data_IF_649380161444
#
_entry.id   IF_649380161444
#
_cell.length_a   1.000
_cell.length_b   1.000
_cell.length_c   1.000
_cell.angle_alpha   90.00
_cell.angle_beta   90.00
_cell.angle_gamma   90.00
#
_symmetry.space_group_name_H-M   'P 1'
#
loop_
_entity.id
_entity.type
_entity.pdbx_description
1 polymer ?
#
# COMPACT_ATOMS: atom_id res chain seq x y z
N UNK A 1 19.91 -10.98 -5.70
CA UNK A 1 19.32 -10.10 -6.64
C UNK A 1 17.95 -10.48 -7.13
N UNK A 2 17.97 -12.40 -7.00
CA UNK A 2 16.13 -12.54 -7.21
C UNK A 2 15.41 -12.41 -5.98
N UNK A 3 15.46 -11.97 -5.05
CA UNK A 3 14.48 -11.62 -3.86
C UNK A 3 14.11 -10.09 -4.12
N UNK A 4 14.22 -8.92 -4.47
CA UNK A 4 14.23 -7.76 -5.39
C UNK A 4 12.74 -8.02 -6.72
N UNK A 5 13.57 -9.01 -7.41
CA UNK A 5 12.21 -9.22 -8.15
C UNK A 5 10.77 -9.67 -8.64
N UNK A 6 10.96 -10.79 -7.27
CA UNK A 6 9.72 -11.33 -6.80
C UNK A 6 8.89 -10.18 -5.69
N UNK A 7 9.21 -9.54 -5.16
CA UNK A 7 8.40 -8.44 -4.67
C UNK A 7 8.43 -7.24 -5.25
N UNK A 8 8.89 -7.25 -6.83
CA UNK A 8 8.60 -6.23 -7.63
C UNK A 8 7.08 -6.97 -8.51
N UNK A 9 7.49 -8.22 -8.87
CA UNK A 9 6.40 -8.86 -9.15
C UNK A 9 5.24 -9.02 -8.22
N UNK A 10 5.56 -8.88 -7.24
CA UNK A 10 4.17 -8.98 -6.04
C UNK A 10 3.55 -8.04 -6.16
N UNK A 11 4.33 -6.86 -6.05
CA UNK A 11 3.57 -5.49 -6.03
C UNK A 11 2.97 -4.88 -6.92
N UNK A 12 3.86 -5.94 -8.57
CA UNK A 12 3.00 -5.31 -9.44
C UNK A 12 1.93 -6.00 -10.06
N UNK A 13 1.90 -7.45 -9.62
CA UNK A 13 0.79 -8.56 -9.32
C UNK A 13 -0.62 -8.10 -8.49
N UNK A 14 -0.14 -6.87 -7.60
CA UNK A 14 -1.22 -6.53 -6.46
C UNK A 14 -1.85 -5.41 -6.82
N UNK A 15 -1.06 -4.69 -7.91
CA UNK A 15 -1.59 -3.16 -8.26
C UNK A 15 -2.47 -3.65 -9.90
N UNK A 16 -1.73 -4.40 -10.57
CA UNK A 16 -2.72 -4.97 -11.92
C UNK A 16 -3.64 -5.77 -11.25
N UNK A 17 -3.92 -6.90 -10.16
CA UNK A 17 -5.08 -7.07 -9.82
C UNK A 17 -6.26 -6.13 -9.31
N UNK A 18 -5.83 -4.79 -8.53
CA UNK A 18 -6.60 -4.02 -7.89
C UNK A 18 -7.41 -3.32 -9.40
N UNK A 19 -6.32 -3.06 -10.35
CA UNK A 19 -6.69 -2.67 -11.46
C UNK A 19 -7.75 -3.36 -12.73
N UNK A 20 -7.65 -4.17 -12.73
CA UNK A 20 -8.20 -5.56 -13.20
C UNK A 20 -9.50 -5.99 -12.28
N UNK A 21 -10.15 -5.49 -11.57
CA UNK A 21 -10.82 -5.92 -10.77
C UNK A 21 -12.43 -4.79 -11.25
N UNK A 22 -11.86 -3.61 -11.84
CA UNK A 22 -12.76 -2.12 -12.21
C UNK A 22 -13.56 -2.57 -13.31
N UNK A 23 -13.01 -3.38 -14.60
CA UNK A 23 -12.99 -3.90 -15.31
C UNK A 23 -13.96 -5.03 -16.13
N UNK A 24 -15.34 -5.49 -15.87
CA UNK A 24 -16.20 -6.19 -16.96
C UNK A 24 -16.08 -7.34 -17.16
N UNK A 25 -17.49 -7.79 -16.77
CA UNK A 25 -17.83 -8.67 -17.55
C UNK A 25 -17.34 -10.61 -17.36
N UNK A 26 -17.96 -11.37 -17.44
CA UNK A 26 -18.02 -12.80 -16.77
C UNK A 26 -16.96 -13.71 -18.03
N UNK A 27 -17.09 -13.01 -19.12
CA UNK A 27 -16.49 -14.10 -20.51
C UNK A 27 -14.88 -13.82 -20.73
N UNK A 28 -14.47 -12.70 -20.41
CA UNK A 28 -13.05 -12.45 -20.29
C UNK A 28 -11.96 -13.14 -19.21
N UNK A 29 -12.05 -13.54 -18.33
CA UNK A 29 -11.70 -13.98 -17.28
C UNK A 29 -10.60 -15.09 -17.55
N UNK A 30 -10.60 -16.00 -18.30
CA UNK A 30 -9.86 -16.96 -18.55
C UNK A 30 -8.14 -16.80 -19.67
N UNK A 31 -8.65 -15.55 -20.18
CA UNK A 31 -7.76 -15.59 -21.17
C UNK A 31 -6.56 -14.18 -20.76
N UNK A 32 -7.11 -13.46 -19.55
CA UNK A 32 -5.89 -12.40 -19.32
C UNK A 32 -5.40 -13.22 -18.17
N UNK A 33 -5.48 -13.55 -17.29
CA UNK A 33 -5.27 -14.72 -16.35
C UNK A 33 -3.85 -15.59 -17.09
N UNK A 34 -3.91 -16.36 -18.24
CA UNK A 34 -3.35 -17.08 -18.67
C UNK A 34 -2.44 -15.91 -19.32
N UNK A 35 -2.08 -15.06 -20.41
CA UNK A 35 -1.46 -14.22 -20.79
C UNK A 35 -0.52 -14.04 -19.40
N UNK A 36 -0.89 -13.53 -18.67
CA UNK A 36 0.38 -12.78 -17.42
C UNK A 36 0.78 -13.98 -16.85
N UNK A 37 0.14 -15.16 -16.62
CA UNK A 37 0.56 -16.33 -15.81
C UNK A 37 1.67 -16.48 -17.15
N UNK A 38 1.76 -16.42 -18.40
CA UNK A 38 3.00 -17.09 -19.26
C UNK A 38 4.17 -15.73 -19.63
N UNK A 39 3.22 -14.56 -19.21
CA UNK A 39 4.68 -13.30 -19.54
C UNK A 39 5.69 -13.57 -18.08
N UNK A 40 5.08 -14.37 -16.47
CA UNK A 40 5.89 -14.71 -15.56
C UNK A 40 6.93 -15.62 -15.39
N UNK A 41 6.92 -16.33 -16.02
CA UNK A 41 7.09 -17.72 -15.97
C UNK A 41 8.37 -17.79 -17.28
N UNK A 42 9.89 -17.78 -17.28
CA UNK A 42 11.02 -17.70 -18.39
C UNK A 42 10.61 -19.48 -19.06
N UNK A 43 11.59 -19.44 -19.95
CA UNK A 43 11.22 -20.21 -20.98
C UNK A 43 11.38 -21.96 -20.74
N UNK A 44 10.59 -22.53 -21.47
CA UNK A 44 10.57 -24.24 -21.76
C UNK A 44 9.36 -24.70 -20.81
N UNK A 45 9.25 -24.22 -19.37
CA UNK A 45 7.99 -24.64 -17.93
C UNK A 45 6.70 -23.21 -18.56
N UNK A 46 7.26 -23.19 -19.44
CA UNK A 46 5.56 -21.98 -19.61
C UNK A 46 5.14 -22.60 -21.28
N UNK A 47 5.92 -23.05 -21.78
CA UNK A 47 5.44 -23.97 -23.12
C UNK A 47 4.50 -24.96 -22.65
N UNK A 48 5.25 -26.22 -22.00
CA UNK A 48 4.98 -26.93 -21.19
C UNK A 48 2.82 -26.94 -20.12
N UNK A 49 3.40 -26.03 -19.41
CA UNK A 49 1.77 -25.52 -18.89
C UNK A 49 0.83 -25.03 -19.80
N UNK A 50 1.46 -24.10 -21.06
CA UNK A 50 0.04 -23.87 -22.02
C UNK A 50 -0.32 -24.96 -22.84
N UNK A 51 0.78 -26.24 -23.02
CA UNK A 51 0.28 -26.99 -23.72
C UNK A 51 -0.90 -28.30 -23.03
N UNK A 52 -0.09 -28.20 -21.57
CA UNK A 52 -0.75 -29.23 -20.72
C UNK A 52 -2.70 -28.44 -20.60
N UNK A 53 -2.71 -27.10 -20.45
CA UNK A 53 -3.47 -26.63 -20.40
C UNK A 53 -4.41 -26.70 -21.48
N UNK A 54 -4.39 -26.11 -23.00
CA UNK A 54 -4.84 -26.15 -23.87
C UNK A 54 -5.35 -27.51 -24.32
N UNK A 55 -4.63 -28.84 -23.86
CA UNK A 55 -5.20 -30.10 -23.95
C UNK A 55 -5.98 -30.03 -22.99
N UNK A 56 -6.29 -30.05 -21.96
CA UNK A 56 -7.23 -29.51 -20.86
C UNK A 56 -8.38 -29.19 -21.36
N UNK A 57 -8.41 -28.18 -21.94
CA UNK A 57 -9.73 -27.21 -22.62
C UNK A 57 -10.03 -27.54 -23.81
N UNK A 58 -9.23 -28.50 -24.16
CA UNK A 58 -9.77 -29.06 -25.76
C UNK A 58 -10.63 -30.41 -25.68
N UNK A 59 -10.85 -31.09 -24.26
CA UNK A 59 -11.29 -32.00 -24.58
C UNK A 59 -11.64 -32.03 -22.48
N UNK A 60 -13.29 -31.41 -22.64
CA UNK A 60 -13.98 -31.21 -21.30
C UNK A 60 -14.44 -32.60 -20.42
N UNK A 61 -14.40 -31.72 -19.19
CA UNK A 61 -14.83 -32.22 -18.07
C UNK A 61 -14.37 -33.47 -17.54
N UNK A 62 -14.12 -34.85 -18.61
CA UNK A 62 -14.04 -36.11 -18.36
C UNK A 62 -13.44 -36.85 -18.34
N UNK A 63 -12.34 -36.35 -18.78
CA UNK A 63 -10.44 -37.50 -19.01
C UNK A 63 -9.68 -36.85 -18.30
N UNK A 64 -9.68 -35.46 -17.80
CA UNK A 64 -8.64 -35.21 -16.60
C UNK A 64 -7.98 -35.95 -15.66
N UNK A 65 -9.22 -36.79 -14.90
CA UNK A 65 -8.61 -37.85 -13.99
C UNK A 65 -7.93 -38.63 -14.40
N UNK A 66 -7.63 -39.21 -15.49
CA UNK A 66 -6.35 -40.44 -15.60
C UNK A 66 -5.59 -40.46 -16.68
N UNK A 67 -4.95 -39.21 -16.52
CA UNK A 67 -3.72 -38.54 -17.21
C UNK A 67 -2.69 -38.52 -15.84
N UNK A 68 -3.34 -38.09 -14.50
CA UNK A 68 -2.56 -37.52 -13.60
C UNK A 68 -1.75 -38.72 -12.81
N UNK A 69 -2.80 -39.69 -13.08
CA UNK A 69 -2.18 -41.22 -12.44
C UNK A 69 -1.12 -41.69 -13.11
N UNK A 70 -0.59 -41.99 -14.60
CA UNK A 70 -0.13 -42.21 -14.97
C UNK A 70 1.62 -42.08 -15.32
N UNK A 71 1.28 -40.33 -15.17
CA UNK A 71 2.98 -39.29 -14.86
C UNK A 71 3.39 -39.85 -13.66
N UNK A 72 2.81 -39.76 -12.63
CA UNK A 72 3.16 -40.36 -11.22
C UNK A 72 4.41 -41.67 -10.92
N UNK A 73 3.97 -42.18 -11.84
CA UNK A 73 4.67 -44.00 -12.07
C UNK A 73 6.12 -43.93 -12.68
N UNK A 74 6.13 -42.71 -13.65
CA UNK A 74 7.80 -42.82 -14.32
C UNK A 74 9.06 -42.25 -13.69
N UNK A 75 8.52 -41.59 -13.01
CA UNK A 75 10.03 -40.93 -11.77
C UNK A 75 10.86 -41.20 -10.68
N UNK A 76 10.43 -43.08 -10.89
CA UNK A 76 11.86 -43.23 -9.76
C UNK A 76 12.55 -44.47 -10.17
N UNK A 77 13.65 -43.85 -11.30
CA UNK A 77 14.92 -44.48 -11.75
C UNK A 77 16.19 -43.77 -11.77
N UNK A 78 16.98 -43.65 -10.95
CA UNK A 78 18.77 -43.36 -11.25
C UNK A 78 19.40 -42.16 -11.01
N UNK A 79 20.87 -42.63 -10.73
CA UNK A 79 22.04 -43.15 -9.86
C UNK A 79 23.14 -42.60 -9.93
N UNK A 80 23.73 -42.65 -9.05
CA UNK A 80 25.09 -42.72 -9.06
C UNK A 80 25.96 -41.42 -8.48
N UNK A 81 26.96 -41.03 -8.17
CA UNK A 81 27.85 -41.10 -7.69
C UNK A 81 29.17 -40.52 -7.71
N UNK A 82 30.63 -40.40 -6.66
CA UNK A 82 31.90 -39.59 -6.93
C UNK A 82 31.88 -39.23 -5.71
N UNK A 83 32.65 -38.69 -4.68
CA UNK A 83 34.07 -39.21 -4.16
C UNK A 83 34.95 -38.33 -4.41
N UNK A 84 35.50 -37.58 -3.59
CA UNK A 84 37.02 -37.73 -3.35
C UNK A 84 37.53 -36.95 -2.22
N UNK A 85 37.45 -37.77 -1.27
CA UNK A 85 38.34 -37.34 0.37
C UNK A 85 39.86 -37.06 0.31
N UNK A 86 40.51 -36.68 1.29
CA UNK A 86 41.82 -36.57 1.74
C UNK A 86 41.87 -35.76 2.82
N UNK A 87 42.48 -35.66 4.37
CA UNK A 87 43.51 -36.34 4.77
C UNK A 87 43.96 -35.72 5.99
N UNK A 88 43.90 -36.45 7.09
CA UNK A 88 44.63 -36.77 8.26
C UNK A 88 45.52 -35.70 8.52
N UNK A 89 46.14 -35.49 9.84
CA UNK A 89 46.82 -36.21 10.80
C UNK A 89 47.17 -35.11 12.38
N UNK A 90 47.06 -35.84 13.17
CA UNK A 90 48.40 -35.26 14.88
C UNK A 90 47.76 -33.96 15.09
N UNK A 91 48.00 -33.82 16.59
CA UNK A 91 48.40 -34.86 17.63
C UNK A 91 49.41 -33.69 18.60
N UNK A 92 48.78 -34.10 20.39
CA UNK A 92 49.02 -33.93 21.45
C UNK A 92 50.57 -33.09 21.79
N UNK A 93 49.97 -32.46 23.26
CA UNK A 93 50.27 -32.94 24.74
C UNK A 93 51.26 -31.59 25.22
N UNK A 94 51.07 -31.92 26.73
CA UNK A 94 51.43 -30.87 27.72
C UNK A 94 51.42 -29.24 27.62
N UNK A 95 50.85 -28.52 29.16
CA UNK A 95 50.93 -29.79 30.85
C UNK A 95 51.27 -28.55 31.50
N UNK A 96 50.87 -28.35 32.75
CA UNK A 96 51.89 -27.58 34.03
C UNK A 96 51.07 -26.34 34.42
N UNK A 97 50.56 -26.50 35.46
CA UNK A 97 50.68 -26.21 36.57
C UNK A 97 50.28 -24.49 37.00
N UNK A 98 49.30 -24.22 38.21
CA UNK A 98 49.18 -23.52 38.93
C UNK A 98 49.07 -21.58 39.27
N UNK A 99 48.69 -21.23 39.77
CA UNK A 99 48.32 -20.43 41.13
C UNK A 99 47.42 -19.67 41.56
N UNK A 100 46.93 -19.03 42.37
CA UNK A 100 46.34 -17.82 42.85
C UNK A 100 44.94 -17.01 42.89
N UNK A 101 44.51 -17.38 43.88
CA UNK A 101 43.36 -16.89 44.23
C UNK A 101 42.70 -15.62 44.01
N UNK A 102 41.60 -15.12 44.34
CA UNK A 102 40.65 -14.11 45.03
C UNK A 102 40.04 -13.12 43.43
N UNK A 103 38.74 -12.98 44.37
CA UNK A 103 37.90 -12.16 43.95
C UNK A 103 36.92 -11.86 42.44
N UNK A 104 36.18 -12.09 42.16
CA UNK A 104 34.58 -11.33 41.91
C UNK A 104 33.37 -11.83 41.67
N UNK A 105 32.36 -12.48 41.77
CA UNK A 105 30.76 -12.71 41.66
C UNK A 105 30.24 -11.71 41.20
N UNK A 106 30.44 -11.20 39.88
CA UNK A 106 29.88 -9.85 39.80
C UNK A 106 28.97 -9.78 38.23
N UNK A 107 27.78 -10.28 38.45
CA UNK A 107 26.77 -10.49 37.06
C UNK A 107 26.94 -10.09 35.78
N UNK A 108 27.72 -10.79 34.92
CA UNK A 108 27.33 -10.82 33.54
C UNK A 108 25.97 -11.36 33.56
N UNK A 109 24.79 -10.97 33.77
CA UNK A 109 23.48 -10.49 32.99
C UNK A 109 23.29 -10.39 31.40
N UNK A 110 24.43 -10.85 30.64
CA UNK A 110 24.20 -11.21 29.19
C UNK A 110 22.47 -10.70 28.70
N UNK A 111 22.30 -9.38 28.79
CA UNK A 111 21.67 -8.90 27.63
C UNK A 111 21.36 -9.91 26.98
N UNK A 112 20.96 -10.84 26.39
CA UNK A 112 20.44 -11.74 25.16
C UNK A 112 19.26 -10.54 24.44
N UNK A 113 20.20 -9.48 23.70
CA UNK A 113 19.06 -8.75 22.54
C UNK A 113 18.48 -9.99 21.99
N UNK A 114 17.15 -10.38 22.43
CA UNK A 114 16.60 -10.86 21.03
C UNK A 114 16.65 -10.45 20.18
N UNK A 115 17.54 -11.24 19.28
CA UNK A 115 17.46 -11.00 17.79
C UNK A 115 15.93 -11.08 17.27
N UNK A 116 15.40 -10.02 16.82
CA UNK A 116 14.27 -9.67 15.98
C UNK A 116 14.45 -10.35 15.17
N UNK A 117 13.57 -11.02 14.58
CA UNK A 117 13.77 -11.80 13.50
C UNK A 117 13.05 -11.53 12.27
N UNK A 118 13.60 -10.32 11.50
CA UNK A 118 12.29 -9.08 10.81
C UNK A 118 11.90 -9.82 9.55
N UNK A 119 12.16 -11.21 9.26
CA UNK A 119 11.68 -12.30 7.93
C UNK A 119 10.30 -12.84 8.77
N UNK A 120 10.04 -12.92 9.98
CA UNK A 120 8.93 -13.00 10.91
C UNK A 120 7.62 -12.32 9.80
N UNK A 121 8.10 -10.56 10.14
CA UNK A 121 7.13 -10.06 9.43
C UNK A 121 6.71 -10.53 8.27
N UNK A 122 7.46 -11.00 7.38
CA UNK A 122 6.23 -11.19 6.48
C UNK A 122 5.31 -12.98 5.79
N UNK A 123 5.38 -13.30 7.51
CA UNK A 123 4.29 -14.54 7.61
C UNK A 123 2.91 -13.57 7.76
N UNK A 124 3.00 -13.15 8.54
CA UNK A 124 1.71 -12.02 8.59
C UNK A 124 1.07 -11.47 7.13
N UNK A 125 2.31 -10.77 6.67
CA UNK A 125 1.73 -10.11 5.70
C UNK A 125 1.26 -10.79 4.06
N UNK A 126 2.03 -12.04 4.33
CA UNK A 126 1.33 -13.06 3.16
C UNK A 126 -0.01 -13.84 3.52
N UNK A 127 -0.40 -14.09 4.99
CA UNK A 127 -1.44 -14.80 5.34
C UNK A 127 -2.32 -13.87 5.23
N UNK A 128 -2.36 -12.31 5.69
CA UNK A 128 -3.21 -11.35 5.56
C UNK A 128 -3.47 -11.53 3.89
N UNK A 129 -2.66 -11.03 3.16
CA UNK A 129 -2.56 -10.97 1.77
C UNK A 129 -3.85 -12.51 1.16
N UNK A 130 -3.44 -13.50 1.61
CA UNK A 130 -3.96 -14.43 1.19
C UNK A 130 -5.67 -14.86 1.47
N UNK A 131 -5.76 -13.91 3.05
CA UNK A 131 -7.00 -14.21 3.88
C UNK A 131 -8.11 -13.00 2.72
N UNK A 132 -7.35 -12.02 2.82
CA UNK A 132 -8.10 -10.93 1.48
C UNK A 132 -8.12 -11.03 0.53
N UNK A 133 -7.01 -12.08 -0.11
CA UNK A 133 -7.70 -12.73 -1.45
C UNK A 133 -9.12 -13.64 -1.10
N UNK A 134 -9.11 -14.50 -0.21
CA UNK A 134 -10.37 -15.40 -0.14
C UNK A 134 -11.53 -14.59 0.48
N UNK A 135 -10.90 -13.61 1.33
CA UNK A 135 -12.42 -12.93 1.26
C UNK A 135 -13.12 -12.47 0.06
N UNK A 136 -12.13 -11.35 -0.93
CA UNK A 136 -13.05 -11.21 -1.61
C UNK A 136 -13.45 -12.13 -2.84
N UNK A 137 -12.77 -13.45 -3.04
CA UNK A 137 -13.65 -14.54 -3.54
C UNK A 137 -14.89 -14.86 -2.91
N UNK A 138 -14.79 -15.09 -1.69
CA UNK A 138 -16.15 -15.43 -0.77
C UNK A 138 -17.13 -14.15 -1.14
N UNK A 139 -16.72 -12.75 -1.15
CA UNK A 139 -17.93 -11.90 -1.51
C UNK A 139 -18.56 -11.94 -2.65
N UNK A 140 -17.21 -11.84 -3.64
CA UNK A 140 -18.09 -11.53 -5.04
C UNK A 140 -19.01 -13.04 -5.58
N UNK A 141 -18.63 -14.24 -4.76
CA UNK A 141 -19.16 -15.69 -5.22
C UNK A 141 -20.98 -15.94 -4.02
N UNK A 142 -20.50 -15.10 -3.37
CA UNK A 142 -21.62 -15.87 -2.37
C UNK A 142 -22.65 -14.16 -1.88
N UNK A 143 -21.81 -13.02 -1.64
CA UNK A 143 -22.21 -12.04 -0.69
C UNK A 143 -22.34 -10.43 -1.68
N UNK A 144 -22.98 -10.99 -3.13
CA UNK A 144 -22.68 -10.22 -3.89
C UNK A 144 -23.62 -8.12 -3.32
N UNK A 145 -23.89 -7.97 -2.03
CA UNK A 145 -24.61 -7.03 -1.39
C UNK A 145 -23.49 -6.40 -0.38
N UNK A 146 -22.49 -7.08 -0.35
CA UNK A 146 -21.39 -6.35 0.95
C UNK A 146 -20.14 -5.81 0.31
N UNK A 147 -19.95 -4.36 0.89
CA UNK A 147 -18.85 -3.75 0.18
C UNK A 147 -17.32 -4.86 0.77
N UNK A 148 -17.00 -4.68 -0.05
CA UNK A 148 -15.35 -5.59 0.13
C UNK A 148 -14.85 -4.91 1.59
N UNK A 149 -14.48 -3.72 1.38
CA UNK A 149 -13.45 -3.01 2.51
C UNK A 149 -14.34 -3.03 4.16
N UNK A 150 -15.68 -3.43 4.35
CA UNK A 150 -16.36 -3.52 5.50
C UNK A 150 -16.21 -4.44 5.92
N UNK A 151 -16.15 -6.10 5.29
CA UNK A 151 -15.83 -7.34 5.52
C UNK A 151 -14.45 -7.63 5.75
N UNK A 152 -13.48 -6.68 4.96
CA UNK A 152 -11.48 -6.87 5.51
C UNK A 152 -12.15 -6.01 7.04
N UNK A 153 -12.24 -5.09 7.04
CA UNK A 153 -12.01 -4.69 8.30
C UNK A 153 -12.87 -5.00 9.37
N UNK A 154 -14.20 -5.47 9.13
CA UNK A 154 -14.58 -6.56 10.22
C UNK A 154 -13.85 -7.54 10.30
N UNK A 155 -13.41 -8.35 9.48
CA UNK A 155 -12.42 -9.83 9.78
C UNK A 155 -11.01 -8.62 10.42
N UNK A 156 -10.59 -8.18 10.23
CA UNK A 156 -9.37 -7.42 11.10
C UNK A 156 -9.44 -7.43 12.65
N UNK A 157 -11.03 -6.90 12.68
CA UNK A 157 -11.71 -6.67 14.04
C UNK A 157 -11.28 -7.98 14.96
N UNK A 158 -12.23 -9.34 14.06
CA UNK A 158 -12.57 -10.48 14.52
C UNK A 158 -10.74 -11.11 14.73
N UNK A 159 -9.79 -11.00 13.88
CA UNK A 159 -8.24 -11.43 14.25
C UNK A 159 -7.89 -10.75 15.29
N UNK A 160 -7.82 -9.35 15.24
CA UNK A 160 -7.05 -8.70 16.87
C UNK A 160 -8.13 -8.82 17.92
N UNK A 161 -9.16 -9.57 18.36
CA UNK A 161 -9.37 -9.73 19.32
C UNK A 161 -9.21 -11.40 19.49
N UNK A 162 -9.27 -11.99 18.86
CA UNK A 162 -9.25 -13.65 18.46
C UNK A 162 -7.43 -13.53 19.07
N UNK A 163 -6.50 -12.89 18.40
CA UNK A 163 -5.25 -12.58 18.60
C UNK A 163 -5.05 -12.04 20.70
N UNK A 164 -5.85 -11.33 20.77
CA UNK A 164 -5.89 -10.41 22.19
C UNK A 164 -6.36 -11.83 23.46
N UNK A 165 -7.62 -12.84 22.64
CA UNK A 165 -7.84 -13.92 23.69
C UNK A 165 -6.63 -15.16 23.76
N UNK A 166 -5.53 -14.95 22.97
CA UNK A 166 -5.11 -16.33 22.31
C UNK A 166 -3.63 -16.38 22.69
N UNK A 167 -2.59 -15.36 22.82
CA UNK A 167 -1.17 -15.11 23.25
C UNK A 167 -0.49 -16.10 23.42
N UNK A 168 -0.67 -17.34 23.97
CA UNK A 168 0.05 -18.44 24.20
C UNK A 168 0.09 -19.64 23.60
N UNK A 169 -0.62 -19.21 22.18
CA UNK A 169 -1.35 -20.50 21.49
C UNK A 169 -0.59 -20.48 19.57
N UNK A 170 0.04 -19.15 19.35
CA UNK A 170 -0.44 -18.77 18.25
C UNK A 170 1.47 -18.36 17.85
N UNK A 171 2.60 -18.97 18.91
CA UNK A 171 3.39 -18.73 18.19
C UNK A 171 4.47 -17.81 17.53
N UNK A 172 4.77 -18.38 16.32
CA UNK A 172 5.24 -17.55 15.11
C UNK A 172 4.47 -16.15 14.26
N UNK A 173 3.21 -16.62 14.35
CA UNK A 173 2.29 -15.66 14.20
C UNK A 173 1.94 -14.78 14.47
N UNK A 174 1.84 -14.91 16.17
CA UNK A 174 1.47 -13.95 17.48
C UNK A 174 2.76 -12.81 16.95
N UNK A 175 3.96 -13.75 16.53
CA UNK A 175 5.14 -12.92 16.64
C UNK A 175 5.21 -11.57 15.93
N UNK A 176 5.04 -12.36 14.40
CA UNK A 176 4.74 -11.73 13.02
C UNK A 176 3.87 -10.47 13.29
N UNK A 177 2.25 -10.88 14.16
CA UNK A 177 1.48 -9.73 13.96
C UNK A 177 1.98 -8.39 15.21
N UNK A 178 3.18 -8.80 16.12
CA UNK A 178 3.27 -7.82 16.93
C UNK A 178 4.32 -6.81 15.79
N UNK A 179 4.84 -7.35 15.30
CA UNK A 179 5.85 -6.70 14.61
C UNK A 179 4.77 -5.81 13.38
N UNK A 180 3.69 -5.84 13.07
CA UNK A 180 3.39 -5.07 11.99
C UNK A 180 2.34 -4.44 13.02
N UNK A 181 2.21 -4.42 14.18
CA UNK A 181 0.96 -3.58 15.19
C UNK A 181 2.29 -2.52 15.76
N UNK A 182 3.12 -2.74 15.68
CA UNK A 182 4.37 -1.47 16.19
C UNK A 182 5.43 -1.02 14.90
N UNK A 183 4.68 -1.37 13.44
CA UNK A 183 5.22 -0.26 12.64
C UNK A 183 5.06 1.05 13.01
N UNK A 184 5.63 1.95 12.36
CA UNK A 184 5.69 3.18 12.64
C UNK A 184 4.46 3.86 11.27
N UNK A 185 3.21 4.07 12.07
CA UNK A 185 1.92 4.74 10.91
C UNK A 185 2.42 5.68 10.16
N UNK A 186 3.31 6.46 10.20
CA UNK A 186 3.57 7.59 9.02
C UNK A 186 4.37 6.62 8.17
N UNK A 187 5.41 5.92 8.27
CA UNK A 187 5.85 4.72 7.04
C UNK A 187 4.90 4.09 6.58
N UNK A 188 3.81 4.01 6.71
CA UNK A 188 2.54 2.86 6.45
C UNK A 188 2.16 4.10 5.41
N UNK A 189 1.70 5.19 5.97
CA UNK A 189 0.84 6.07 5.27
C UNK A 189 2.39 6.50 3.43
N UNK A 190 3.47 6.87 4.43
CA UNK A 190 4.23 7.19 3.19
C UNK A 190 4.52 6.12 2.24
N UNK A 191 4.63 5.05 2.61
CA UNK A 191 4.56 4.16 1.44
C UNK A 191 3.34 3.31 0.79
N UNK A 192 1.91 3.60 1.54
CA UNK A 192 0.93 3.70 0.28
C UNK A 192 0.48 5.34 -0.10
N UNK A 193 0.32 5.85 0.55
CA UNK A 193 -0.46 7.01 -0.24
C UNK A 193 -0.30 7.42 -1.48
N UNK A 194 1.28 7.67 -2.03
CA UNK A 194 1.15 8.06 -3.05
C UNK A 194 1.10 7.08 -4.13
N UNK A 195 1.31 5.83 -3.84
CA UNK A 195 0.58 5.08 -4.83
C UNK A 195 -1.12 5.10 -5.48
N UNK A 196 -1.41 4.88 -3.96
CA UNK A 196 -3.15 5.03 -4.46
C UNK A 196 -3.35 6.18 -4.69
N UNK A 197 -3.32 7.14 -4.14
CA UNK A 197 -3.25 8.91 -4.84
C UNK A 197 -3.27 8.60 -6.72
N UNK A 198 -1.82 8.47 -6.54
CA UNK A 198 -1.74 8.27 -8.34
C UNK A 198 -2.46 7.60 -8.82
N UNK A 199 -2.64 6.61 -8.76
CA UNK A 199 -3.41 5.47 -9.40
C UNK A 199 -4.37 5.98 -9.63
N UNK A 200 -5.19 6.16 -8.25
CA UNK A 200 -6.75 7.01 -8.65
C UNK A 200 -6.86 8.38 -9.72
N UNK A 201 -6.18 9.20 -9.39
CA UNK A 201 -5.55 10.62 -10.29
C UNK A 201 -5.43 9.74 -11.87
N UNK A 202 -4.85 8.82 -11.84
CA UNK A 202 -4.38 8.55 -13.60
C UNK A 202 -6.03 8.12 -13.82
N UNK A 203 -6.64 7.22 -13.35
CA UNK A 203 -7.61 6.40 -14.05
C UNK A 203 -8.89 7.56 -13.57
N UNK A 204 -8.45 8.78 -13.85
CA UNK A 204 -9.84 9.66 -13.88
C UNK A 204 -9.55 9.80 -15.34
N UNK A 205 -11.16 10.29 -15.82
CA UNK A 205 -11.28 10.97 -17.46
C UNK A 205 -11.17 12.81 -17.05
N UNK A 206 -9.80 12.88 -17.69
CA UNK A 206 -9.68 14.21 -17.71
C UNK A 206 -10.60 15.40 -18.11
N UNK A 207 -11.50 14.81 -19.71
CA UNK A 207 -12.77 15.41 -20.04
C UNK A 207 -13.94 15.99 -19.58
N UNK A 208 -14.30 14.59 -18.53
CA UNK A 208 -15.61 14.40 -17.43
C UNK A 208 -15.09 15.99 -16.36
N UNK A 209 -13.72 15.61 -15.86
CA UNK A 209 -13.01 16.03 -15.33
C UNK A 209 -12.60 17.41 -14.71
N UNK A 210 -12.61 18.22 -16.20
CA UNK A 210 -12.56 19.56 -16.60
C UNK A 210 -13.86 20.34 -16.64
N UNK A 211 -14.93 19.30 -16.90
CA UNK A 211 -16.56 20.11 -17.28
C UNK A 211 -16.85 20.04 -15.46
N UNK A 212 -16.61 19.19 -14.78
CA UNK A 212 -17.25 18.49 -13.51
C UNK A 212 -16.27 19.47 -12.43
N UNK A 213 -15.19 20.17 -12.58
CA UNK A 213 -13.95 20.66 -11.63
C UNK A 213 -14.46 21.84 -11.00
N UNK A 214 -15.07 22.73 -11.01
CA UNK A 214 -15.77 23.59 -10.16
C UNK A 214 -17.08 22.75 -8.87
N UNK A 215 -17.41 21.91 -9.48
CA UNK A 215 -18.10 20.96 -8.07
C UNK A 215 -17.31 20.32 -7.33
N UNK A 216 -16.10 19.58 -7.93
CA UNK A 216 -15.36 18.77 -7.30
C UNK A 216 -14.76 19.83 -6.39
N UNK A 217 -14.28 20.99 -6.70
CA UNK A 217 -13.25 21.89 -5.93
C UNK A 217 -14.38 22.48 -4.36
N UNK A 218 -15.63 22.94 -5.20
CA UNK A 218 -16.12 23.47 -4.39
C UNK A 218 -16.59 22.44 -3.33
N UNK A 219 -16.73 21.11 -3.30
CA UNK A 219 -16.89 20.26 -2.10
C UNK A 219 -15.62 20.07 -1.35
N UNK A 220 -14.61 19.22 -2.39
CA UNK A 220 -13.50 19.40 -1.69
C UNK A 220 -12.37 20.31 -0.88
N UNK A 221 -12.92 21.70 -0.93
CA UNK A 221 -12.24 22.50 -0.40
C UNK A 221 -13.19 23.38 0.72
N UNK A 222 -14.54 24.42 0.54
CA UNK A 222 -15.22 24.65 1.17
C UNK A 222 -15.76 23.84 2.28
N UNK A 223 -16.46 22.44 1.46
CA UNK A 223 -16.92 21.64 1.96
C UNK A 223 -16.57 20.76 3.01
N UNK A 224 -15.09 20.34 2.88
CA UNK A 224 -14.29 19.82 3.83
C UNK A 224 -13.77 20.36 4.84
N UNK A 225 -13.92 21.66 5.02
CA UNK A 225 -13.25 22.72 5.92
C UNK A 225 -14.79 22.97 6.78
N UNK A 226 -16.12 22.89 6.15
CA UNK A 226 -17.15 22.92 7.20
C UNK A 226 -17.72 21.27 7.74
N UNK A 227 -17.71 20.57 7.14
CA UNK A 227 -17.66 19.35 7.85
C UNK A 227 -16.49 19.02 8.66
N UNK A 228 -15.42 19.34 8.37
CA UNK A 228 -14.46 19.23 9.87
C UNK A 228 -14.71 20.45 11.31
N UNK A 229 -15.16 21.66 10.85
CA UNK A 229 -16.08 22.56 12.11
C UNK A 229 -16.96 21.74 12.72
N UNK A 230 -17.65 21.61 11.65
CA UNK A 230 -18.83 20.94 12.13
C UNK A 230 -18.92 19.70 13.11
N UNK A 231 -18.37 19.07 12.65
CA UNK A 231 -17.27 17.58 13.23
C UNK A 231 -16.54 17.92 14.63
N UNK A 232 -15.93 19.20 14.83
CA UNK A 232 -15.26 19.80 15.90
C UNK A 232 -16.00 20.01 17.00
N UNK A 233 -16.99 21.13 16.41
CA UNK A 233 -18.37 21.20 17.31
C UNK A 233 -18.90 20.00 18.19
N UNK A 234 -19.55 19.43 17.41
CA UNK A 234 -20.12 18.05 17.97
C UNK A 234 -19.09 17.44 18.49
N UNK A 235 -18.12 17.16 18.30
CA UNK A 235 -17.21 16.74 19.47
C UNK A 235 -17.06 17.55 20.42
N UNK A 236 -16.36 19.09 20.48
CA UNK A 236 -16.36 19.67 21.91
C UNK A 236 -17.27 19.73 22.67
N UNK A 237 -18.96 19.94 22.56
CA UNK A 237 -20.72 20.10 23.03
C UNK A 237 -21.00 18.44 23.10
N UNK A 238 -20.92 17.54 22.57
CA UNK A 238 -21.72 16.22 22.43
C UNK A 238 -20.60 15.06 23.38
N UNK A 239 -19.23 14.85 23.09
CA UNK A 239 -18.64 14.09 23.83
C UNK A 239 -18.29 14.33 25.33
N UNK A 240 -17.93 13.49 26.11
CA UNK A 240 -17.95 13.40 27.47
C UNK A 240 -16.23 13.57 27.60
N UNK A 241 -15.00 14.30 26.60
CA UNK A 241 -13.54 13.80 26.90
C UNK A 241 -12.98 15.25 27.40
N UNK A 242 -13.57 16.39 27.22
CA UNK A 242 -13.00 17.98 27.36
C UNK A 242 -11.99 18.11 27.02
N UNK A 243 -12.15 18.01 25.55
CA UNK A 243 -10.83 18.51 24.65
C UNK A 243 -11.04 19.78 24.45
N UNK A 244 -9.16 20.14 24.11
CA UNK A 244 -9.38 21.55 23.59
C UNK A 244 -9.71 21.46 22.36
N UNK A 245 -10.25 22.59 21.98
CA UNK A 245 -10.88 23.62 20.76
C UNK A 245 -9.88 22.44 19.14
N UNK A 246 -8.75 23.25 19.66
CA UNK A 246 -7.98 22.66 18.28
C UNK A 246 -7.89 21.03 18.05
N UNK A 247 -7.98 20.27 19.50
CA UNK A 247 -8.06 18.52 19.48
C UNK A 247 -9.30 18.59 18.33
N UNK A 248 -10.21 18.89 19.05
CA UNK A 248 -11.52 18.82 18.26
C UNK A 248 -11.43 19.15 17.00
N UNK A 249 -10.90 20.24 16.31
CA UNK A 249 -10.11 20.75 14.92
C UNK A 249 -9.88 19.55 14.20
N UNK A 250 -8.57 18.90 14.91
CA UNK A 250 -7.58 17.93 14.70
C UNK A 250 -8.54 16.78 14.35
N UNK A 251 -9.08 16.29 15.55
CA UNK A 251 -10.10 15.52 15.11
C UNK A 251 -11.39 15.25 13.99
N UNK A 252 -11.89 16.89 13.86
CA UNK A 252 -12.74 16.94 12.55
C UNK A 252 -11.70 16.87 11.62
N UNK A 253 -10.75 17.25 11.26
CA UNK A 253 -9.69 17.26 9.83
C UNK A 253 -9.42 15.48 9.84
N UNK A 254 -9.31 14.88 10.32
CA UNK A 254 -9.14 13.14 10.16
C UNK A 254 -10.45 12.84 10.03
N UNK A 255 -11.53 12.99 10.53
CA UNK A 255 -12.88 12.36 10.02
C UNK A 255 -13.26 13.13 8.39
N UNK A 256 -12.71 14.22 8.22
CA UNK A 256 -13.05 15.12 6.77
C UNK A 256 -12.47 13.66 5.67
N UNK A 257 -11.93 13.28 5.46
CA UNK A 257 -11.49 12.59 4.38
C UNK A 257 -12.50 11.54 3.62
N UNK A 258 -13.19 11.58 2.26
CA UNK A 258 -14.00 10.59 2.26
C UNK A 258 -13.59 9.53 1.33
N UNK A 259 -13.50 8.20 1.74
CA UNK A 259 -13.60 6.99 0.09
C UNK A 259 -14.72 7.00 -0.24
N UNK A 260 -15.12 6.81 -1.77
CA UNK A 260 -16.45 6.83 -2.42
C UNK A 260 -16.37 5.62 -3.14
N UNK A 261 -15.38 4.18 -2.61
CA UNK A 261 -15.31 3.15 -3.07
C UNK A 261 -16.60 2.54 -3.24
N UNK A 262 -16.62 2.13 -2.15
CA UNK A 262 -17.96 1.36 -1.92
C UNK A 262 -18.82 2.24 -2.65
N UNK A 263 -19.60 3.62 -2.33
CA UNK A 263 -20.90 4.60 -2.60
C UNK A 263 -20.76 4.62 -4.58
N UNK A 264 -19.53 4.71 -4.76
CA UNK A 264 -19.43 4.60 -6.58
C UNK A 264 -19.92 3.40 -6.92
N UNK A 265 -18.90 2.32 -6.55
CA UNK A 265 -19.79 0.48 -7.18
C UNK A 265 -21.51 0.58 -7.05
N UNK A 266 -21.85 1.00 -5.91
CA UNK A 266 -23.06 0.85 -5.71
C UNK A 266 -24.16 1.71 -6.80
N UNK A 267 -23.50 3.28 -7.08
CA UNK A 267 -23.86 4.28 -7.73
C UNK A 267 -24.01 3.65 -9.22
N UNK A 268 -22.84 3.38 -9.10
CA UNK A 268 -22.92 2.64 -10.74
C UNK A 268 -23.36 1.28 -11.45
N UNK A 269 -23.79 0.68 -10.45
CA UNK A 269 -24.47 -0.51 -10.19
C UNK A 269 -26.23 0.01 -10.45
N UNK A 270 -26.71 1.02 -9.99
CA UNK A 270 -27.86 1.61 -9.55
C UNK A 270 -28.19 2.54 -11.11
N UNK A 271 -27.08 2.69 -12.55
CA UNK A 271 -27.13 3.13 -13.47
C UNK A 271 -26.44 4.59 -12.98
N UNK A 272 -26.07 5.28 -12.18
CA UNK A 272 -25.34 6.85 -12.24
C UNK A 272 -24.61 7.13 -13.61
N UNK A 273 -25.03 8.29 -13.76
CA UNK A 273 -24.53 9.22 -15.09
C UNK A 273 -22.79 8.68 -14.37
N UNK A 274 -21.96 9.05 -15.99
CA UNK A 274 -20.60 9.19 -15.23
C UNK A 274 -20.08 10.72 -14.80
N UNK A 275 -20.99 11.43 -14.95
CA UNK A 275 -20.48 12.77 -14.89
C UNK A 275 -21.19 13.09 -13.40
N UNK A 276 -21.80 12.04 -12.53
CA UNK A 276 -22.12 12.11 -10.85
C UNK A 276 -20.57 11.19 -10.54
N UNK A 277 -20.59 10.04 -10.77
CA UNK A 277 -19.71 9.36 -10.78
C UNK A 277 -18.33 9.94 -10.54
N UNK A 278 -17.95 10.80 -11.81
CA UNK A 278 -16.89 11.72 -11.96
C UNK A 278 -16.47 13.07 -10.70
N UNK A 279 -17.94 13.43 -10.54
CA UNK A 279 -17.78 14.39 -9.62
C UNK A 279 -17.55 14.13 -7.68
N UNK A 280 -18.20 12.29 -7.83
CA UNK A 280 -17.81 12.14 -6.64
C UNK A 280 -16.57 11.66 -6.34
N UNK A 281 -15.93 10.88 -7.44
CA UNK A 281 -14.39 10.76 -7.49
C UNK A 281 -13.43 11.35 -7.28
N UNK A 282 -13.73 12.76 -7.75
CA UNK A 282 -12.95 13.78 -8.19
C UNK A 282 -12.64 14.81 -6.37
N UNK A 283 -14.37 14.48 -6.22
CA UNK A 283 -14.43 15.16 -4.87
C UNK A 283 -13.65 14.31 -4.03
N UNK A 284 -13.67 13.23 -3.31
CA UNK A 284 -13.08 12.62 -2.32
C UNK A 284 -11.48 12.46 -2.82
N UNK A 285 -10.92 12.17 -3.87
CA UNK A 285 -9.43 12.88 -4.36
C UNK A 285 -8.90 14.12 -4.07
N UNK A 286 -9.75 15.02 -4.16
CA UNK A 286 -8.73 16.19 -3.49
C UNK A 286 -9.51 16.27 -2.10
N UNK A 287 -10.20 15.83 -1.61
CA UNK A 287 -10.70 15.53 0.08
C UNK A 287 -9.37 15.00 0.92
N UNK A 288 -8.73 14.22 0.25
CA UNK A 288 -8.00 13.70 0.81
C UNK A 288 -6.84 14.55 1.51
N UNK A 289 -6.47 15.54 -0.19
CA UNK A 289 -5.33 16.66 0.33
C UNK A 289 -5.69 17.44 1.40
N UNK A 290 -6.53 18.45 0.85
CA UNK A 290 -7.60 19.12 1.66
C UNK A 290 -7.60 18.70 3.35
N UNK A 291 -7.78 17.73 3.86
CA UNK A 291 -8.11 17.57 4.86
C UNK A 291 -6.91 16.86 5.69
N UNK A 292 -5.62 16.51 4.64
CA UNK A 292 -4.18 16.33 5.54
C UNK A 292 -4.09 17.67 5.40
N UNK A 293 -4.03 18.62 4.48
CA UNK A 293 -3.37 20.26 4.89
C UNK A 293 -3.96 21.01 6.36
N UNK A 294 -5.56 20.21 6.48
CA UNK A 294 -6.18 20.64 7.75
C UNK A 294 -5.55 19.98 9.09
N UNK A 295 -5.41 18.90 8.60
CA UNK A 295 -4.79 18.21 10.01
C UNK A 295 -3.37 18.59 10.39
N UNK A 296 -2.51 18.95 9.56
CA UNK A 296 -1.34 20.05 9.99
C UNK A 296 -1.36 20.94 10.55
N UNK A 297 -2.39 22.10 9.87
CA UNK A 297 -2.64 23.24 10.39
C UNK A 297 -3.34 22.87 11.99
N UNK A 298 -4.35 22.53 11.83
CA UNK A 298 -5.10 21.82 13.33
C UNK A 298 -4.15 21.38 14.56
N UNK A 299 -3.06 20.81 13.97
CA UNK A 299 -2.50 19.75 14.93
C UNK A 299 -1.24 20.84 15.44
N UNK A 300 -0.23 21.43 14.64
CA UNK A 300 0.57 22.83 14.84
C UNK A 300 -0.35 23.67 16.02
N UNK A 301 -1.58 24.09 15.57
CA UNK A 301 -2.39 25.26 16.21
C UNK A 301 -2.17 24.16 18.02
N UNK A 302 -2.74 22.73 17.83
CA UNK A 302 -2.94 22.28 19.38
C UNK A 302 -1.43 21.73 19.88
N UNK A 303 -0.59 21.52 19.66
CA UNK A 303 0.65 21.54 19.87
C UNK A 303 1.08 23.00 20.77
N UNK A 304 0.55 23.97 20.35
CA UNK A 304 1.38 25.50 20.80
C UNK A 304 2.30 26.06 19.97
N UNK A 305 2.77 25.06 19.12
CA UNK A 305 3.66 25.36 18.23
C UNK A 305 3.50 26.01 17.00
N UNK A 306 2.50 27.64 17.24
CA UNK A 306 2.53 28.41 15.97
C UNK A 306 4.19 28.60 14.93
N UNK A 307 4.99 27.61 15.12
CA UNK A 307 6.31 27.72 14.51
C UNK A 307 6.11 26.74 13.21
N UNK A 308 5.53 26.14 12.86
CA UNK A 308 5.24 25.63 11.43
C UNK A 308 4.49 26.87 10.59
N UNK A 309 3.48 27.79 11.53
CA UNK A 309 2.95 28.28 10.74
C UNK A 309 3.41 29.82 10.26
N UNK A 310 4.00 30.31 11.17
CA UNK A 310 4.60 31.37 11.29
C UNK A 310 6.38 31.61 11.03
N UNK A 311 6.85 32.06 10.56
CA UNK A 311 7.86 32.15 9.64
C UNK A 311 8.57 32.91 10.99
N UNK A 312 10.32 32.67 10.92
CA UNK A 312 11.37 33.71 11.72
C UNK A 312 10.70 34.98 12.37
N UNK A 313 9.97 35.36 13.25
CA UNK A 313 9.83 36.68 13.12
C UNK A 313 8.24 37.58 13.06
N UNK A 314 7.21 36.52 12.44
CA UNK A 314 6.16 36.86 12.64
C UNK A 314 4.95 36.75 13.52
N UNK A 315 3.84 37.80 13.91
CA UNK A 315 2.98 37.45 14.70
C UNK A 315 2.10 36.37 14.72
N UNK A 316 1.78 35.37 15.54
CA UNK A 316 0.82 34.17 15.19
C UNK A 316 -0.36 35.41 14.82
N UNK A 317 -1.02 35.68 13.69
CA UNK A 317 -2.16 35.83 13.73
C UNK A 317 -3.00 35.41 12.38
N UNK A 318 -3.96 35.66 11.91
CA UNK A 318 -4.81 35.48 10.55
C UNK A 318 -4.15 35.49 9.24
N UNK A 319 -2.91 36.51 9.22
CA UNK A 319 -2.23 36.25 7.76
C UNK A 319 -1.36 34.99 7.54
N UNK A 320 -0.60 34.47 9.31
CA UNK A 320 0.11 33.77 8.86
C UNK A 320 -0.68 31.98 8.54
N UNK A 321 -1.70 31.89 9.32
CA UNK A 321 -2.86 30.75 9.06
C UNK A 321 -2.43 30.67 7.43
N UNK A 322 -3.44 31.84 6.66
CA UNK A 322 -3.77 32.27 5.00
C UNK A 322 -2.08 31.46 4.72
N UNK A 323 -1.25 32.17 5.06
CA UNK A 323 0.43 31.74 4.33
C UNK A 323 0.01 30.66 4.48
N UNK A 324 -0.08 30.12 5.56
CA UNK A 324 0.46 28.76 5.82
C UNK A 324 -0.29 27.57 4.69
N UNK A 325 -1.89 28.00 4.92
CA UNK A 325 -2.43 27.36 3.76
C UNK A 325 -2.28 27.25 2.27
N UNK A 326 -1.93 28.32 2.20
CA UNK A 326 -2.14 28.80 0.48
C UNK A 326 -0.27 28.33 0.09
N UNK A 327 0.69 28.16 1.14
CA UNK A 327 2.08 27.84 0.69
C UNK A 327 1.80 26.29 0.33
N UNK A 328 1.03 25.38 1.03
CA UNK A 328 0.78 23.79 1.43
C UNK A 328 -0.15 23.39 0.05
N UNK A 329 -1.40 24.58 -0.61
CA UNK A 329 -2.24 24.23 -1.37
C UNK A 329 -1.22 24.69 -2.89
N UNK A 330 -0.96 25.82 -2.63
CA UNK A 330 -0.21 26.32 -4.21
C UNK A 330 1.15 25.80 -4.18
N UNK A 331 2.19 25.33 -3.55
CA UNK A 331 3.34 24.34 -3.50
C UNK A 331 3.21 23.52 -4.07
N UNK A 332 1.92 22.35 -3.51
CA UNK A 332 1.70 21.38 -3.52
C UNK A 332 1.43 20.90 -5.16
N UNK A 333 0.54 21.73 -5.88
CA UNK A 333 -0.03 21.73 -6.86
C UNK A 333 0.88 22.15 -7.98
N UNK A 334 1.96 23.14 -7.68
CA UNK A 334 2.90 23.77 -8.75
C UNK A 334 4.19 22.70 -8.33
N UNK A 335 4.49 21.56 -7.59
CA UNK A 335 5.32 20.81 -7.86
C UNK A 335 4.95 20.03 -8.31
N UNK A 336 3.48 19.40 -7.90
CA UNK A 336 2.59 18.35 -8.68
C UNK A 336 3.08 18.90 -10.27
N UNK A 337 2.21 19.39 -11.00
CA UNK A 337 2.90 19.54 -12.53
C UNK A 337 4.41 19.99 -12.60
N UNK A 338 5.27 20.29 -12.20
CA UNK A 338 6.30 20.32 -11.85
C UNK A 338 7.15 19.08 -12.70
N UNK A 339 7.01 17.86 -11.61
CA UNK A 339 7.33 16.81 -11.59
C UNK A 339 6.69 15.69 -12.48
N UNK A 340 5.35 16.50 -12.79
CA UNK A 340 4.44 15.64 -14.15
C UNK A 340 4.97 15.88 -15.18
N UNK A 341 5.26 17.24 -15.38
CA UNK A 341 5.91 17.79 -16.74
C UNK A 341 7.53 16.95 -16.99
N UNK A 342 7.77 17.01 -15.97
CA UNK A 342 9.07 15.96 -16.07
C UNK A 342 9.19 14.94 -16.20
N UNK A 343 8.41 13.77 -15.35
CA UNK A 343 8.04 12.71 -16.13
C UNK A 343 7.51 12.45 -17.79
N UNK A 344 6.90 13.54 -17.78
CA UNK A 344 6.17 13.92 -19.30
C UNK A 344 7.56 13.67 -20.64
N UNK A 345 8.56 14.93 -20.10
CA UNK A 345 9.81 15.00 -21.03
C UNK A 345 10.23 13.75 -20.84
N UNK A 346 10.92 12.81 -19.56
CA UNK A 346 11.54 11.52 -19.27
C UNK A 346 10.76 10.76 -20.48
N UNK A 347 9.59 10.21 -20.56
CA UNK A 347 8.58 9.02 -21.52
C UNK A 347 8.95 9.67 -23.14
N UNK A 348 8.52 10.82 -23.19
CA UNK A 348 8.57 11.44 -24.62
C UNK A 348 10.04 10.82 -25.18
N UNK A 349 11.18 11.44 -24.16
CA UNK A 349 12.52 11.35 -24.55
C UNK A 349 12.91 9.74 -24.82
N UNK A 350 12.40 9.09 -23.91
CA UNK A 350 12.58 7.75 -24.20
C UNK A 350 11.69 6.67 -25.04
N UNK A 351 10.25 7.66 -25.65
CA UNK A 351 10.20 6.71 -26.47
C UNK A 351 10.05 6.67 -28.09
N UNK A 352 11.59 7.30 -28.28
CA UNK A 352 12.58 6.76 -29.43
C UNK A 352 13.28 5.33 -29.49
N UNK A 353 13.35 4.74 -28.33
CA UNK A 353 14.42 3.70 -28.64
C UNK A 353 13.71 2.16 -27.96
N UNK A 354 12.74 1.82 -27.67
CA UNK A 354 12.42 0.38 -27.09
C UNK A 354 11.27 -0.48 -27.06
N UNK A 355 11.15 -1.70 -28.02
CA UNK A 355 10.04 -2.51 -28.14
C UNK A 355 8.89 -3.06 -26.68
N UNK A 356 10.34 -3.40 -26.05
CA UNK A 356 10.12 -4.41 -24.79
C UNK A 356 10.51 -3.54 -23.59
N UNK A 357 11.73 -2.54 -23.51
CA UNK A 357 11.70 -1.87 -22.19
C UNK A 357 10.95 -0.85 -22.35
N UNK A 358 10.30 -0.35 -23.07
CA UNK A 358 9.09 0.77 -22.69
C UNK A 358 8.40 0.96 -21.43
N UNK A 359 8.01 -0.74 -21.52
CA UNK A 359 6.56 -0.60 -20.76
C UNK A 359 7.13 -0.69 -18.92
N UNK A 360 8.53 -1.31 -18.95
CA UNK A 360 9.33 -1.34 -17.47
C UNK A 360 9.80 0.13 -16.98
N UNK A 361 10.25 0.53 -18.38
CA UNK A 361 10.57 2.47 -17.65
C UNK A 361 9.32 3.36 -17.65
N UNK A 362 8.34 3.13 -18.33
CA UNK A 362 6.87 3.76 -18.01
C UNK A 362 6.75 3.09 -16.50
N UNK A 363 6.19 2.35 -16.16
CA UNK A 363 5.97 1.72 -15.11
C UNK A 363 6.86 2.84 -13.80
N UNK A 364 8.04 2.29 -13.85
CA UNK A 364 9.17 2.57 -13.13
C UNK A 364 9.39 4.23 -13.23
N UNK A 365 9.16 4.71 -14.41
CA UNK A 365 9.20 6.54 -14.13
C UNK A 365 8.06 6.77 -13.17
N UNK A 366 6.54 6.22 -13.76
CA UNK A 366 5.38 6.44 -13.02
C UNK A 366 5.47 5.75 -11.91
N UNK A 367 5.88 5.07 -11.09
CA UNK A 367 5.90 5.19 -9.79
C UNK A 367 6.40 5.73 -9.45
N UNK A 368 7.70 5.83 -9.90
CA UNK A 368 9.16 6.53 -9.21
C UNK A 368 8.54 7.85 -8.62
N UNK A 369 7.55 8.89 -9.60
CA UNK A 369 6.99 10.48 -9.59
C UNK A 369 6.22 10.29 -9.20
N UNK A 370 5.18 9.09 -8.63
CA UNK A 370 4.30 9.02 -7.37
C UNK A 370 5.14 9.39 -5.98
N UNK A 371 6.39 8.67 -5.55
CA UNK A 371 6.82 8.81 -4.48
C UNK A 371 7.65 9.92 -4.05
N UNK A 372 8.61 10.20 -5.54
CA UNK A 372 9.28 11.30 -5.58
C UNK A 372 8.44 13.12 -5.45
N UNK A 373 7.04 13.22 -6.10
CA UNK A 373 6.47 14.41 -5.87
C UNK A 373 5.98 14.62 -4.50
N UNK A 374 5.02 13.36 -3.77
CA UNK A 374 4.82 12.94 -2.51
C UNK A 374 6.25 13.58 -1.85
N UNK A 375 6.90 12.83 -1.76
CA UNK A 375 8.28 12.75 -0.52
C UNK A 375 9.18 14.46 -0.52
N UNK A 376 9.05 14.84 -2.00
CA UNK A 376 9.85 16.17 -1.96
C UNK A 376 9.16 17.32 -2.00
N UNK A 377 7.47 17.15 -2.20
CA UNK A 377 6.44 18.25 -1.52
C UNK A 377 6.12 18.20 0.07
N UNK A 378 6.04 17.22 0.69
CA UNK A 378 6.07 16.80 2.07
C UNK A 378 7.04 17.41 3.05
N UNK A 379 8.47 16.62 2.69
CA UNK A 379 9.45 16.28 3.48
C UNK A 379 10.68 17.50 3.34
N UNK A 380 11.14 18.17 2.10
CA UNK A 380 11.69 18.93 1.42
C UNK A 380 11.04 20.65 0.80
N UNK A 381 9.66 20.74 0.83
CA UNK A 381 9.50 22.16 0.55
C UNK A 381 7.84 22.70 1.84
N UNK A 382 7.70 21.20 2.96
CA UNK A 382 6.55 21.63 3.55
C UNK A 382 5.29 22.32 3.08
N UNK A 383 4.65 21.36 1.78
CA UNK A 383 3.69 21.55 1.20
C UNK A 383 3.07 20.26 0.94
N UNK A 384 1.84 20.26 0.51
CA UNK A 384 0.99 18.91 0.48
C UNK A 384 1.41 17.99 -0.11
N UNK A 385 2.12 16.58 -0.12
CA UNK A 385 2.50 15.57 -0.93
C UNK A 385 1.70 15.18 -1.36
N UNK A 386 0.14 14.92 -0.77
CA UNK A 386 -0.89 14.59 -1.45
C UNK A 386 -1.38 15.40 -2.56
N UNK A 387 -1.63 16.28 -2.20
CA UNK A 387 -2.02 17.54 -3.77
C UNK A 387 -1.05 17.37 -4.93
N UNK A 388 0.65 17.59 -4.47
CA UNK A 388 1.55 16.82 -5.31
C UNK A 388 1.79 15.67 -6.29
N UNK A 389 1.16 14.73 -5.51
CA UNK A 389 0.84 13.51 -6.17
C UNK A 389 -0.04 13.54 -6.93
N UNK A 390 -1.33 14.28 -6.78
CA UNK A 390 -2.51 13.98 -7.58
C UNK A 390 -1.87 14.77 -8.16
N UNK A 391 -1.95 16.46 -8.15
CA UNK A 391 -1.11 16.73 -9.69
C UNK A 391 -0.49 16.54 -10.54
N UNK A 392 0.85 15.38 -10.05
CA UNK A 392 1.46 14.71 -10.85
C UNK A 392 0.85 13.87 -11.63
N UNK A 393 -0.23 12.89 -11.61
CA UNK A 393 -0.44 12.25 -12.11
C UNK A 393 -1.69 13.04 -13.07
N UNK A 394 -2.31 14.17 -12.67
CA UNK A 394 -3.66 14.69 -14.19
C UNK A 394 -2.59 15.47 -15.17
#
# INVERSE_FOLDING_TARGET
MATGRVFGAVLVACLCGAVAADRAGLADRHGTCVALLAETLDGDAAADACLTLARANALGDGHVARILTDDAADNHTDDHTDDHGHGDDHGDDHGDDAHGDDDAHGAHAGHHEKHERPYEALIYMSAALMIGAATLYVISRFLEGVPYTMAVFILGVVLALAHHGSQERLGVYSRSLKLWEHINPELLLYSFMPILLFGDAMQLNLHLFYTKMRQCITLAGPGVLLASFVTAFFAKHCLPYDWKWWNCCVFGSITAATDPVAVVALLNALGASPGLTMAITGESLFNDGTAMVLFYLFMSLAEGEGRYIAGPGDPAGYGSIARFFLKMVLGGIGLGFAFGFAALVCLQLARRKYDETATTLQITVTVGVAYLSFYVADSLCGCSGVLSTVFAAL
#
